data_IF_895275812730
#
_entry.id   IF_895275812730
#
_cell.length_a   1.000
_cell.length_b   1.000
_cell.length_c   1.000
_cell.angle_alpha   90.00
_cell.angle_beta   90.00
_cell.angle_gamma   90.00
#
_symmetry.space_group_name_H-M   'P 1'
#
loop_
_entity.id
_entity.type
_entity.pdbx_description
1 polymer ?
#
# COMPACT_ATOMS: atom_id res chain seq x y z
N UNK A 1 -5.66 14.29 0.58
CA UNK A 1 -6.36 13.35 -0.21
C UNK A 1 -6.60 12.25 0.26
N UNK A 2 -7.93 11.83 -0.27
CA UNK A 2 -8.68 10.34 -0.19
C UNK A 2 -8.05 9.00 -0.59
N UNK A 3 -7.21 8.29 0.01
CA UNK A 3 -6.47 7.34 -0.54
C UNK A 3 -7.72 6.02 -1.47
N UNK A 4 -8.97 6.27 -1.30
CA UNK A 4 -9.91 5.40 -2.18
C UNK A 4 -9.73 6.06 -3.81
N UNK A 5 -10.00 7.77 -3.55
CA UNK A 5 -9.59 8.27 -4.76
C UNK A 5 -8.29 7.80 -5.62
N UNK A 6 -7.14 7.84 -4.75
CA UNK A 6 -6.03 7.21 -5.58
C UNK A 6 -6.07 5.98 -6.10
N UNK A 7 -6.83 4.81 -5.41
CA UNK A 7 -6.88 3.43 -5.82
C UNK A 7 -7.72 3.46 -7.25
N UNK A 8 -8.63 4.53 -7.07
CA UNK A 8 -9.91 4.36 -8.66
C UNK A 8 -8.55 4.99 -9.96
N UNK A 9 -8.15 5.92 -9.39
CA UNK A 9 -7.46 6.49 -10.66
C UNK A 9 -6.20 5.96 -11.03
N UNK A 10 -5.12 4.83 -9.64
CA UNK A 10 -4.37 4.28 -10.19
C UNK A 10 -4.23 2.69 -11.01
N UNK A 11 -3.37 2.28 -11.41
CA UNK A 11 -3.45 0.95 -12.38
C UNK A 11 -2.49 0.15 -11.24
N UNK A 12 -1.48 0.17 -10.68
CA UNK A 12 -0.67 0.12 -9.23
C UNK A 12 -0.56 1.13 -8.24
N UNK A 13 0.06 0.30 -6.97
CA UNK A 13 0.59 1.13 -5.83
C UNK A 13 1.90 0.21 -5.89
N UNK A 14 2.83 1.44 -4.58
CA UNK A 14 4.14 0.84 -4.11
C UNK A 14 3.81 2.25 -2.72
N UNK A 15 4.26 1.04 -1.84
CA UNK A 15 4.53 1.47 -0.34
C UNK A 15 5.92 1.51 -0.09
N UNK A 16 6.22 3.10 -0.07
CA UNK A 16 7.68 3.20 0.79
C UNK A 16 7.56 2.92 2.37
N UNK A 17 8.03 2.64 3.55
CA UNK A 17 8.40 2.45 4.93
C UNK A 17 9.41 2.15 5.47
N UNK A 18 10.17 2.99 6.16
CA UNK A 18 11.47 2.72 6.79
C UNK A 18 12.60 2.85 5.37
N UNK A 19 12.18 3.50 4.60
CA UNK A 19 13.10 3.67 3.64
C UNK A 19 13.24 2.40 2.59
N UNK A 20 12.09 1.55 2.91
CA UNK A 20 12.28 0.36 2.25
C UNK A 20 10.73 0.38 1.30
N UNK A 21 10.64 -0.21 0.09
CA UNK A 21 9.88 -0.19 -1.07
C UNK A 21 9.25 -1.43 -1.10
N UNK A 22 7.77 -1.50 -1.03
CA UNK A 22 7.23 -3.25 -1.58
C UNK A 22 7.18 -3.51 -2.81
N UNK A 23 6.84 -4.46 -2.93
CA UNK A 23 6.50 -4.89 -4.24
C UNK A 23 5.37 -3.91 -4.63
N UNK A 24 5.03 -3.92 -6.20
CA UNK A 24 3.70 -3.19 -6.69
C UNK A 24 2.65 -3.69 -6.76
N UNK A 25 2.31 -3.45 -6.01
CA UNK A 25 0.48 -3.72 -6.07
C UNK A 25 -0.40 -3.47 -7.21
N UNK A 26 -1.66 -4.29 -7.46
CA UNK A 26 -2.45 -3.76 -8.63
C UNK A 26 -3.13 -3.18 -7.38
N UNK A 27 -3.39 -2.00 -8.02
CA UNK A 27 -4.75 -1.10 -7.29
C UNK A 27 -6.54 -1.57 -7.24
N UNK A 28 -6.20 -2.40 -8.04
CA UNK A 28 -7.79 -3.31 -8.34
C UNK A 28 -7.64 -4.52 -7.19
N UNK A 29 -8.91 -4.08 -6.57
CA UNK A 29 -9.11 -5.12 -5.44
C UNK A 29 -8.09 -4.84 -3.99
N UNK A 30 -7.28 -3.83 -3.98
CA UNK A 30 -6.52 -2.94 -3.00
C UNK A 30 -7.68 -2.03 -2.40
N UNK A 31 -7.76 -1.80 -0.32
CA UNK A 31 -8.66 -1.45 -0.14
C UNK A 31 -7.99 -0.02 0.68
N UNK A 32 -8.47 0.42 0.71
CA UNK A 32 -7.22 2.41 1.32
C UNK A 32 -7.19 1.43 3.01
N UNK A 33 -7.85 0.41 3.37
CA UNK A 33 -7.77 0.25 4.60
C UNK A 33 -6.54 -0.34 4.77
N UNK A 34 -6.32 -1.58 3.95
CA UNK A 34 -5.05 -2.46 3.70
C UNK A 34 -3.88 -1.69 3.10
N UNK A 35 -4.28 -0.57 2.44
CA UNK A 35 -3.17 0.07 1.84
C UNK A 35 -2.60 1.31 3.21
N UNK A 36 -2.99 1.44 3.64
CA UNK A 36 -3.22 2.72 5.23
C UNK A 36 -2.48 1.71 6.37
N UNK A 37 -2.59 0.20 6.19
CA UNK A 37 -1.91 -0.49 6.85
C UNK A 37 -0.88 -1.21 6.63
N UNK A 38 -0.65 -1.30 5.63
CA UNK A 38 0.79 -1.56 4.78
C UNK A 38 1.94 -0.36 4.83
N UNK A 39 1.13 1.03 5.05
CA UNK A 39 2.28 2.46 5.15
C UNK A 39 2.24 2.54 6.42
N UNK A 40 1.67 1.86 7.89
CA UNK A 40 1.82 1.95 8.93
C UNK A 40 2.82 0.77 9.64
N UNK A 41 3.10 0.16 8.71
CA UNK A 41 4.23 -1.04 9.01
C UNK A 41 3.46 -2.07 9.99
N UNK A 42 2.00 -1.69 9.65
CA UNK A 42 1.18 -2.86 10.55
C UNK A 42 0.91 -4.08 9.77
N UNK A 43 2.04 -4.80 8.87
CA UNK A 43 2.10 -5.74 7.98
C UNK A 43 3.20 -5.90 8.03
N UNK A 44 4.00 -6.18 8.74
CA UNK A 44 5.28 -6.59 9.44
C UNK A 44 5.40 -8.05 9.16
N UNK A 45 5.25 -8.27 7.92
CA UNK A 45 5.95 -10.08 7.67
C UNK A 45 7.48 -10.02 7.12
N UNK A 46 8.14 -10.22 7.28
CA UNK A 46 9.84 -9.62 7.37
C UNK A 46 10.78 -9.50 8.20
N UNK A 47 10.75 -9.90 9.25
CA UNK A 47 11.45 -10.64 10.43
C UNK A 47 11.95 -11.75 10.12
N UNK A 48 12.97 -11.75 9.13
CA UNK A 48 13.43 -13.10 8.43
C UNK A 48 14.73 -12.91 7.89
#
# INVERSE_FOLDING_TARGET
EDLDELLRLSDAVVVMHDGCLSEKLPSRGLTARELGLRMSGAHGHGDA
#
